data_IF_885198967301
#
_entry.id   IF_885198967301
#
_cell.length_a   1.000
_cell.length_b   1.000
_cell.length_c   1.000
_cell.angle_alpha   90.00
_cell.angle_beta   90.00
_cell.angle_gamma   90.00
#
_symmetry.space_group_name_H-M   'P 1'
#
loop_
_entity.id
_entity.type
_entity.pdbx_description
1 polymer ?
#
# COMPACT_ATOMS: atom_id res chain seq x y z
N UNK A 1 -15.69 -13.45 17.80
CA UNK A 1 -16.54 -12.45 16.48
C UNK A 1 -15.55 -11.06 16.65
N UNK A 2 -15.13 -10.89 17.88
CA UNK A 2 -14.25 -9.54 17.75
C UNK A 2 -12.80 -9.77 17.21
N UNK A 3 -12.20 -10.61 16.84
CA UNK A 3 -11.08 -10.90 16.33
C UNK A 3 -11.12 -11.25 14.53
N UNK A 4 -12.13 -11.64 13.95
CA UNK A 4 -12.93 -11.49 12.52
C UNK A 4 -12.61 -10.13 12.36
N UNK A 5 -13.36 -9.37 12.85
CA UNK A 5 -13.54 -7.35 12.64
C UNK A 5 -12.28 -7.38 12.60
N UNK A 6 -11.10 -6.94 13.53
CA UNK A 6 -10.08 -7.03 13.98
C UNK A 6 -8.93 -6.94 12.22
N UNK A 7 -9.43 -8.57 12.05
CA UNK A 7 -8.38 -8.68 11.09
C UNK A 7 -8.78 -7.95 9.65
N UNK A 8 -9.82 -8.05 9.40
CA UNK A 8 -10.64 -7.80 8.00
C UNK A 8 -10.62 -6.04 8.03
N UNK A 9 -10.51 -5.53 9.02
CA UNK A 9 -10.05 -4.04 9.45
C UNK A 9 -8.52 -3.48 9.35
N UNK A 10 -8.02 -4.41 9.71
CA UNK A 10 -6.82 -4.51 9.58
C UNK A 10 -5.79 -4.86 7.70
N UNK A 11 -6.43 -6.00 7.11
CA UNK A 11 -6.16 -6.39 5.91
C UNK A 11 -7.33 -5.28 4.98
N UNK A 12 -8.00 -4.62 5.35
CA UNK A 12 -8.47 -3.09 4.64
C UNK A 12 -7.28 -2.10 4.86
N UNK A 13 -7.03 -1.82 6.02
CA UNK A 13 -5.80 -0.82 6.21
C UNK A 13 -4.80 -0.89 5.02
N UNK A 14 -4.10 -2.00 5.36
CA UNK A 14 -3.11 -2.34 4.08
C UNK A 14 -3.24 -2.35 2.82
N UNK A 15 -4.42 -2.62 2.11
CA UNK A 15 -4.86 -2.41 0.53
C UNK A 15 -5.40 -1.11 0.64
N UNK A 16 -5.15 0.33 1.40
CA UNK A 16 -5.70 1.79 0.84
C UNK A 16 -4.41 2.09 0.03
N UNK A 17 -3.72 1.98 -0.04
CA UNK A 17 -2.00 2.49 -1.07
C UNK A 17 -2.25 2.29 -2.19
N UNK A 18 -2.69 0.36 -2.26
CA UNK A 18 -2.85 -0.14 -3.21
C UNK A 18 -4.13 0.31 -4.30
N UNK A 19 -5.44 0.86 -3.32
CA UNK A 19 -6.38 1.11 -3.99
C UNK A 19 -6.00 2.79 -4.76
N UNK A 20 -5.37 3.60 -3.56
CA UNK A 20 -4.92 5.03 -4.11
C UNK A 20 -4.31 4.59 -5.70
N UNK A 21 -3.09 3.87 -5.05
CA UNK A 21 -2.32 3.40 -6.57
C UNK A 21 -3.36 3.36 -7.29
N UNK A 22 -4.00 2.40 -7.76
CA UNK A 22 -4.57 1.49 -8.36
C UNK A 22 -6.11 2.44 -9.10
N UNK A 23 -6.85 3.38 -8.43
CA UNK A 23 -7.24 4.12 -9.04
C UNK A 23 -6.13 5.11 -9.83
N UNK A 24 -5.23 5.58 -9.40
CA UNK A 24 -4.29 6.46 -10.32
C UNK A 24 -4.17 5.92 -11.43
N UNK A 25 -3.88 4.70 -11.03
CA UNK A 25 -3.62 3.31 -12.77
C UNK A 25 -4.74 3.50 -13.85
N UNK A 26 -6.19 3.54 -13.33
CA UNK A 26 -7.21 3.96 -14.26
C UNK A 26 -6.82 4.98 -14.52
N UNK A 27 -7.21 6.38 -14.04
CA UNK A 27 -7.12 7.29 -14.52
C UNK A 27 -6.21 7.68 -15.79
N UNK A 28 -4.87 7.13 -15.63
CA UNK A 28 -3.94 6.85 -16.96
C UNK A 28 -4.35 6.28 -17.98
N UNK A 29 -5.14 5.04 -17.90
CA UNK A 29 -5.49 3.98 -18.65
C UNK A 29 -6.06 4.32 -20.13
N UNK A 30 -5.01 4.07 -20.95
CA UNK A 30 -5.70 4.24 -22.35
C UNK A 30 -6.69 3.59 -22.83
N UNK A 31 -6.89 2.32 -22.60
CA UNK A 31 -7.60 1.43 -22.97
C UNK A 31 -8.85 0.70 -21.95
N UNK A 32 -10.03 0.81 -21.39
CA UNK A 32 -10.27 0.08 -20.65
C UNK A 32 -11.03 -1.42 -21.09
N UNK A 33 -9.47 -2.14 -20.86
CA UNK A 33 -9.99 -3.84 -21.08
C UNK A 33 -10.02 -4.68 -19.73
N UNK A 34 -11.08 -5.33 -19.68
CA UNK A 34 -10.73 -6.19 -18.11
C UNK A 34 -9.69 -6.81 -18.15
N UNK A 35 -8.89 -7.04 -19.06
CA UNK A 35 -7.51 -8.00 -19.32
C UNK A 35 -6.56 -6.90 -18.43
N UNK A 36 -6.57 -5.61 -18.87
CA UNK A 36 -5.59 -4.92 -18.13
C UNK A 36 -5.78 -4.46 -16.58
N UNK A 37 -6.74 -4.69 -16.29
CA UNK A 37 -7.50 -4.51 -14.67
C UNK A 37 -6.71 -5.67 -13.62
N UNK A 38 -7.36 -6.45 -14.12
CA UNK A 38 -7.16 -8.09 -13.89
C UNK A 38 -5.55 -8.42 -13.80
N UNK A 39 -4.47 -7.43 -14.87
CA UNK A 39 -3.48 -7.58 -14.99
C UNK A 39 -2.70 -6.60 -13.70
N UNK A 40 -3.09 -5.33 -13.48
CA UNK A 40 -2.83 -4.55 -12.54
C UNK A 40 -3.44 -5.07 -11.17
N UNK A 41 -4.26 -5.36 -11.12
CA UNK A 41 -4.85 -6.45 -9.55
C UNK A 41 -4.17 -7.80 -9.59
N UNK A 42 -3.58 -8.83 -10.40
CA UNK A 42 -2.68 -9.37 -10.21
C UNK A 42 -1.41 -8.87 -9.66
N UNK A 43 -1.19 -8.08 -10.40
CA UNK A 43 0.28 -7.41 -9.96
C UNK A 43 0.61 -6.80 -8.47
N UNK A 44 -0.58 -6.02 -8.13
CA UNK A 44 -0.62 -5.36 -6.75
C UNK A 44 -1.00 -6.73 -5.39
N UNK A 45 -1.81 -8.03 -6.23
CA UNK A 45 -1.89 -8.97 -5.55
C UNK A 45 -0.54 -9.73 -4.71
N UNK A 46 -0.16 -10.25 -5.93
CA UNK A 46 1.23 -10.79 -5.82
C UNK A 46 2.17 -10.18 -4.69
N UNK A 47 2.50 -8.83 -5.10
CA UNK A 47 3.70 -8.33 -4.69
C UNK A 47 2.87 -7.88 -2.62
N UNK A 48 1.91 -7.48 -2.78
CA UNK A 48 1.40 -7.39 -1.81
C UNK A 48 0.93 -8.76 -0.33
N UNK A 49 1.04 -9.75 -1.37
CA UNK A 49 1.28 -11.35 -0.67
C UNK A 49 2.48 -11.51 -0.07
N UNK A 50 3.41 -11.40 -1.01
CA UNK A 50 4.85 -11.77 -1.39
C UNK A 50 5.48 -10.73 -0.23
N UNK A 51 5.71 -9.28 0.09
CA UNK A 51 5.61 -8.43 1.26
C UNK A 51 5.49 -8.84 2.21
N UNK A 52 3.84 -9.47 2.49
CA UNK A 52 3.08 -9.73 3.97
C UNK A 52 4.20 -11.39 4.05
N UNK A 53 4.27 -11.99 3.42
CA UNK A 53 4.81 -13.58 3.59
C UNK A 53 6.24 -12.90 4.08
N UNK A 54 6.92 -11.98 3.56
CA UNK A 54 8.71 -11.97 4.02
C UNK A 54 8.90 -11.28 5.10
N UNK A 55 7.74 -10.52 5.61
CA UNK A 55 7.56 -9.91 6.53
C UNK A 55 7.17 -10.70 7.75
N UNK A 56 6.30 -11.51 7.57
CA UNK A 56 5.41 -12.77 8.81
C UNK A 56 7.25 -13.81 8.99
N UNK A 57 7.45 -14.19 8.01
CA UNK A 57 8.92 -15.30 7.92
C UNK A 57 10.16 -14.22 8.52
N UNK A 58 9.86 -13.47 8.36
CA UNK A 58 11.37 -12.18 9.09
C UNK A 58 10.69 -12.00 10.60
N UNK A 59 9.63 -11.71 11.03
CA UNK A 59 9.35 -12.15 12.57
C UNK A 59 9.22 -13.15 13.46
N UNK A 60 9.17 -14.39 12.76
CA UNK A 60 9.35 -15.22 13.45
C UNK A 60 10.72 -15.37 13.42
N UNK A 61 12.29 -15.21 12.62
CA UNK A 61 13.26 -15.48 13.00
C UNK A 61 13.66 -14.59 13.56
N UNK A 62 12.74 -13.10 14.14
CA UNK A 62 12.93 -12.38 14.89
C UNK A 62 12.32 -12.12 16.12
N UNK A 63 11.51 -13.08 17.06
CA UNK A 63 10.70 -13.11 17.70
C UNK A 63 11.72 -12.71 19.48
N UNK A 64 13.09 -12.26 19.47
CA UNK A 64 13.39 -11.84 20.15
C UNK A 64 13.35 -10.43 20.16
N UNK A 65 13.64 -9.30 19.18
CA UNK A 65 13.90 -8.55 19.34
C UNK A 65 12.21 -7.49 19.30
N UNK A 66 11.55 -7.80 18.37
CA UNK A 66 10.26 -6.99 18.37
C UNK A 66 9.17 -6.98 19.68
N UNK A 67 9.48 -7.17 20.91
CA UNK A 67 9.41 -7.30 22.15
C UNK A 67 9.58 -5.53 22.72
N UNK A 68 10.55 -4.67 21.74
CA UNK A 68 10.26 -3.45 22.03
C UNK A 68 10.30 -1.92 20.65
N UNK A 69 9.47 -2.85 19.57
CA UNK A 69 9.37 -2.05 18.88
C UNK A 69 8.31 -1.02 18.87
N UNK A 70 9.29 0.18 19.48
CA UNK A 70 8.31 1.50 20.28
C UNK A 70 8.27 2.36 18.48
N UNK A 71 7.30 3.32 19.22
CA UNK A 71 6.54 4.32 18.53
C UNK A 71 7.58 4.92 17.33
N UNK A 72 8.43 4.73 16.98
CA UNK A 72 9.33 5.18 16.14
C UNK A 72 9.61 4.25 14.70
N UNK A 73 9.14 2.95 15.29
CA UNK A 73 8.60 2.06 14.08
C UNK A 73 7.44 2.51 13.09
N UNK A 74 6.81 2.98 13.62
CA UNK A 74 5.37 3.70 13.47
C UNK A 74 5.81 5.38 12.77
N UNK A 75 6.34 6.08 13.48
CA UNK A 75 6.79 6.98 12.35
C UNK A 75 8.52 6.95 11.24
N UNK A 76 8.70 5.59 11.50
CA UNK A 76 9.40 5.11 10.20
C UNK A 76 8.63 4.88 8.84
N UNK A 77 7.53 4.10 9.38
CA UNK A 77 6.55 3.62 8.08
C UNK A 77 5.89 4.79 8.32
N UNK A 78 5.36 5.44 8.37
CA UNK A 78 4.45 6.37 7.76
C UNK A 78 5.61 7.72 7.27
N UNK A 79 6.55 7.82 7.50
CA UNK A 79 7.64 8.56 6.59
C UNK A 79 8.04 7.71 5.60
N UNK A 80 7.89 6.60 5.47
CA UNK A 80 8.47 6.09 4.00
C UNK A 80 7.43 6.18 3.34
N UNK A 81 6.03 6.09 3.60
CA UNK A 81 4.76 5.63 3.34
C UNK A 81 4.46 7.26 2.60
N UNK A 82 4.24 8.14 3.46
CA UNK A 82 4.61 9.81 2.60
C UNK A 82 5.41 9.79 1.60
N UNK A 83 6.75 9.80 1.57
CA UNK A 83 7.25 10.05 0.81
C UNK A 83 7.55 9.29 -0.24
N UNK A 84 7.14 8.17 -0.20
CA UNK A 84 6.97 7.30 -1.47
C UNK A 84 5.91 7.68 -2.11
N UNK A 85 4.76 8.24 -1.68
CA UNK A 85 3.32 9.17 -2.55
C UNK A 85 4.08 10.41 -2.74
N UNK A 86 4.72 11.11 -2.34
CA UNK A 86 5.17 12.20 -2.98
C UNK A 86 6.29 12.35 -3.96
N UNK A 87 7.20 11.08 -3.88
CA UNK A 87 8.26 10.71 -5.02
C UNK A 87 7.72 10.19 -6.37
N UNK A 88 6.54 9.72 -6.29
CA UNK A 88 5.32 9.00 -7.04
C UNK A 88 5.11 10.40 -8.11
N UNK A 89 4.32 10.92 -7.49
CA UNK A 89 3.48 12.32 -7.85
C UNK A 89 4.41 13.02 -8.85
N UNK A 90 5.65 12.92 -8.15
CA UNK A 90 6.97 14.22 -8.86
C UNK A 90 7.07 13.49 -10.58
N UNK A 91 7.47 11.94 -9.62
CA UNK A 91 7.64 11.19 -11.19
C UNK A 91 7.38 11.36 -12.57
N UNK A 92 5.76 11.44 -11.94
CA UNK A 92 4.51 11.55 -12.87
C UNK A 92 4.35 12.61 -13.48
N UNK A 93 4.84 13.70 -12.71
CA UNK A 93 4.16 15.18 -13.66
C UNK A 93 5.83 14.98 -14.85
N UNK A 94 7.40 14.79 -14.44
CA UNK A 94 8.32 14.54 -15.35
C UNK A 94 8.51 14.04 -16.36
N UNK A 95 7.89 13.02 -16.36
CA UNK A 95 7.68 11.78 -17.21
C UNK A 95 6.43 11.76 -18.17
N UNK A 96 5.58 12.90 -17.71
CA UNK A 96 4.21 12.86 -18.49
C UNK A 96 3.45 11.35 -18.56
N UNK A 97 3.48 10.60 -18.35
CA UNK A 97 4.02 9.11 -18.38
C UNK A 97 2.45 8.94 -17.56
N UNK A 98 1.49 8.82 -18.50
CA UNK A 98 0.48 8.07 -18.45
C UNK A 98 0.88 6.42 -18.58
N UNK A 99 0.44 5.53 -17.16
CA UNK A 99 0.53 4.28 -17.85
C UNK A 99 0.45 3.82 -18.81
N UNK A 100 1.77 3.29 -19.35
CA UNK A 100 1.74 2.68 -21.25
C UNK A 100 1.50 1.02 -21.03
N UNK A 101 1.28 0.54 -19.59
CA UNK A 101 0.90 -1.03 -19.53
C UNK A 101 2.53 -1.30 -19.39
N UNK A 102 3.46 -1.02 -19.13
CA UNK A 102 5.01 -1.45 -18.82
C UNK A 102 4.75 -2.30 -17.75
N UNK A 103 5.07 -3.58 -18.12
CA UNK A 103 4.66 -4.36 -16.57
C UNK A 103 6.06 -3.93 -15.59
N UNK A 104 7.34 -3.11 -16.29
CA UNK A 104 7.97 -3.10 -15.43
C UNK A 104 7.54 -1.58 -14.24
N UNK A 105 6.94 -0.41 -14.99
CA UNK A 105 6.70 0.09 -14.10
C UNK A 105 5.83 0.02 -12.85
N UNK A 106 4.47 -1.19 -13.29
CA UNK A 106 3.45 -1.77 -12.63
C UNK A 106 4.32 -2.03 -11.41
N UNK A 107 5.11 -3.13 -11.89
CA UNK A 107 6.09 -4.03 -10.30
C UNK A 107 6.79 -3.18 -9.22
N UNK A 108 7.28 -2.22 -10.45
CA UNK A 108 8.16 -1.13 -9.28
C UNK A 108 7.30 -0.54 -8.29
N UNK A 109 6.01 0.15 -8.88
CA UNK A 109 4.66 0.73 -8.18
C UNK A 109 4.27 -0.54 -7.39
N UNK A 110 3.95 -1.37 -7.18
CA UNK A 110 3.59 -2.22 -6.64
C UNK A 110 4.22 -2.74 -5.18
N UNK A 111 5.99 -3.06 -5.63
CA UNK A 111 6.59 -2.98 -4.66
C UNK A 111 6.85 -1.71 -3.52
N UNK A 112 6.79 -0.78 -3.74
CA UNK A 112 6.90 0.91 -3.39
C UNK A 112 5.84 1.06 -2.12
N UNK A 113 4.87 0.38 -3.27
CA UNK A 113 3.17 0.60 -1.99
C UNK A 113 3.18 -0.53 -1.03
N UNK A 114 3.49 -1.56 -1.46
CA UNK A 114 3.81 -2.97 -0.58
C UNK A 114 4.66 -3.15 0.32
N UNK A 115 5.60 -2.00 1.12
CA UNK A 115 6.46 -2.13 2.06
C UNK A 115 5.71 -1.39 3.52
N UNK A 116 4.59 -1.41 3.43
CA UNK A 116 3.64 -1.28 4.82
C UNK A 116 3.28 -2.96 5.01
N UNK A 117 3.14 -3.63 3.93
CA UNK A 117 2.64 -5.02 3.97
C UNK A 117 3.62 -5.92 5.15
N UNK A 118 4.62 -5.52 4.54
CA UNK A 118 5.76 -6.03 5.10
C UNK A 118 6.11 -5.95 6.63
N UNK A 119 5.48 -4.59 7.10
CA UNK A 119 6.10 -4.12 8.43
C UNK A 119 4.77 -4.43 9.36
N UNK A 120 3.43 -4.84 8.77
CA UNK A 120 2.47 -5.68 9.02
C UNK A 120 2.59 -6.93 9.47
N UNK A 121 3.48 -7.81 8.35
CA UNK A 121 3.48 -9.38 8.16
C UNK A 121 4.53 -9.73 9.18
N UNK A 122 5.49 -8.45 9.26
CA UNK A 122 6.49 -8.99 11.07
C UNK A 122 5.54 -8.79 12.28
N UNK A 123 4.56 -7.83 12.18
CA UNK A 123 3.99 -7.85 13.77
C UNK A 123 3.04 -8.62 13.71
N UNK A 124 2.11 -8.96 12.38
CA UNK A 124 1.28 -10.16 12.79
C UNK A 124 2.37 -11.42 13.07
N UNK A 125 3.34 -11.46 12.61
CA UNK A 125 4.09 -13.26 13.28
C UNK A 125 4.11 -13.84 14.65
N UNK A 126 3.70 -12.79 15.34
CA UNK A 126 3.62 -13.02 16.99
C UNK A 126 1.81 -13.26 17.57
N UNK A 127 0.87 -13.01 16.36
CA UNK A 127 -0.48 -12.76 16.62
C UNK A 127 -1.10 -14.19 15.82
N UNK A 128 -0.47 -14.37 14.68
CA UNK A 128 -1.25 -15.48 13.86
C UNK A 128 -0.56 -16.62 13.84
N UNK A 129 -1.42 -17.92 14.13
CA UNK A 129 -0.86 -19.07 13.92
C UNK A 129 -1.02 -20.14 12.76
N UNK A 130 -1.86 -19.47 11.67
CA UNK A 130 -1.72 -19.97 9.97
C UNK A 130 -1.83 -19.09 9.16
N UNK A 131 -0.25 -18.66 8.67
CA UNK A 131 0.11 -18.00 7.74
C UNK A 131 -0.52 -18.19 6.91
N UNK A 132 -0.71 -19.19 5.75
CA UNK A 132 -1.16 -19.69 4.61
C UNK A 132 -2.52 -19.06 4.56
N UNK A 133 -3.73 -18.96 5.52
CA UNK A 133 -5.05 -18.48 5.19
C UNK A 133 -5.05 -16.70 5.23
N UNK A 134 -3.89 -16.15 5.83
CA UNK A 134 -3.60 -14.55 5.42
C UNK A 134 -3.26 -14.34 4.55
N UNK A 135 -2.05 -14.85 4.08
CA UNK A 135 -1.34 -14.69 2.47
C UNK A 135 -2.28 -14.62 1.57
N UNK A 136 -2.86 -15.50 1.54
CA UNK A 136 -4.33 -15.74 0.43
C UNK A 136 -5.19 -14.77 1.08
N UNK A 137 -5.47 -14.56 1.47
CA UNK A 137 -6.59 -13.52 1.88
C UNK A 137 -6.24 -11.80 1.64
N UNK A 138 -4.95 -11.74 2.04
CA UNK A 138 -4.10 -10.73 1.55
C UNK A 138 -4.48 -10.60 -0.14
N UNK A 139 -3.93 -11.37 -0.91
CA UNK A 139 -3.99 -11.62 -2.61
C UNK A 139 -5.49 -11.23 -2.94
N UNK A 140 -6.24 -12.05 -2.51
CA UNK A 140 -7.48 -11.78 -2.60
C UNK A 140 -8.18 -10.47 -2.84
N UNK A 141 -7.99 -9.84 -1.32
CA UNK A 141 -8.81 -8.53 -1.23
C UNK A 141 -7.58 -7.59 -2.06
N UNK A 142 -6.65 -7.72 -2.45
CA UNK A 142 -5.62 -6.60 -2.81
C UNK A 142 -6.33 -6.41 -4.14
N UNK A 143 -6.63 -7.96 -4.78
CA UNK A 143 -6.75 -8.11 -5.98
C UNK A 143 -8.09 -7.44 -6.02
N UNK A 144 -9.44 -7.40 -5.75
CA UNK A 144 -10.91 -7.26 -5.85
C UNK A 144 -10.39 -5.68 -5.33
N UNK A 145 -9.68 -5.15 -4.52
CA UNK A 145 -10.05 -3.82 -4.10
C UNK A 145 -8.80 -3.31 -5.09
N UNK A 146 -7.70 -3.65 -6.14
CA UNK A 146 -6.90 -2.86 -7.04
C UNK A 146 -8.30 -2.72 -8.57
N UNK A 147 -8.70 -4.21 -8.53
CA UNK A 147 -9.42 -3.88 -9.74
C UNK A 147 -10.25 -3.21 -9.65
N UNK A 148 -10.96 -3.19 -8.42
CA UNK A 148 -12.36 -1.96 -8.55
C UNK A 148 -11.24 -0.46 -8.39
N UNK A 149 -10.47 -0.22 -8.12
CA UNK A 149 -9.69 0.90 -8.07
C UNK A 149 -9.42 1.55 -8.97
N UNK A 150 -8.81 0.24 -10.37
CA UNK A 150 -8.95 0.46 -11.89
C UNK A 150 -9.97 1.13 -12.41
N UNK A 151 -10.76 0.15 -12.18
CA UNK A 151 -12.53 -0.03 -12.53
C UNK A 151 -13.01 1.32 -12.48
N UNK A 152 -13.23 1.96 -11.09
CA UNK A 152 -13.33 3.22 -10.96
C UNK A 152 -12.48 4.26 -11.26
N UNK A 153 -11.35 4.36 -11.53
CA UNK A 153 -10.12 5.67 -11.94
C UNK A 153 -10.53 5.71 -13.65
N UNK A 154 -10.44 4.42 -13.97
CA UNK A 154 -10.74 4.82 -15.54
C UNK A 154 -12.51 5.19 -15.94
N UNK A 155 -13.09 4.66 -14.99
CA UNK A 155 -14.79 5.85 -15.28
C UNK A 155 -14.17 7.19 -14.93
N UNK A 156 -13.33 7.35 -14.01
CA UNK A 156 -13.60 9.20 -13.86
C UNK A 156 -12.22 9.23 -13.72
N UNK A 157 -11.34 8.98 -14.88
CA UNK A 157 -10.44 9.62 -15.95
C UNK A 157 -10.90 10.80 -16.57
N UNK A 158 -11.94 10.60 -16.96
CA UNK A 158 -11.77 13.00 -17.97
C UNK A 158 -12.31 13.48 -16.42
N UNK A 159 -12.43 13.13 -14.97
CA UNK A 159 -12.48 13.95 -14.33
C UNK A 159 -11.53 14.85 -13.52
N UNK A 160 -10.54 13.60 -13.25
CA UNK A 160 -9.31 13.44 -12.87
C UNK A 160 -8.36 14.40 -13.59
N UNK A 161 -8.31 14.45 -14.62
CA UNK A 161 -7.32 15.53 -15.54
C UNK A 161 -7.28 16.91 -15.05
N UNK A 162 -8.28 17.38 -14.00
CA UNK A 162 -8.45 18.75 -14.02
C UNK A 162 -7.35 19.02 -12.24
N UNK A 163 -7.31 17.86 -12.08
CA UNK A 163 -6.89 18.13 -10.17
C UNK A 163 -5.32 17.62 -10.68
N UNK A 164 -4.48 18.76 -10.31
CA UNK A 164 -2.58 18.39 -10.26
C UNK A 164 -2.39 17.71 -8.76
N UNK A 165 -1.58 17.11 -8.34
CA UNK A 165 -1.16 17.07 -7.40
C UNK A 165 -2.07 15.97 -6.00
N UNK A 166 -3.08 15.35 -6.59
CA UNK A 166 -3.90 14.48 -5.45
C UNK A 166 -3.12 13.94 -4.58
N UNK A 167 -1.90 12.95 -5.19
CA UNK A 167 -0.79 11.63 -3.99
C UNK A 167 -0.21 12.50 -3.50
N UNK A 168 0.29 13.59 -3.73
CA UNK A 168 1.49 14.37 -2.74
C UNK A 168 1.14 15.19 -1.61
N UNK A 169 -0.31 15.95 -2.07
CA UNK A 169 -1.26 15.91 -0.19
C UNK A 169 -1.27 15.27 0.33
N UNK A 170 -1.63 13.61 -0.02
CA UNK A 170 -1.32 12.26 1.34
C UNK A 170 -0.16 12.06 1.51
N UNK A 171 0.44 12.27 0.98
CA UNK A 171 1.80 11.81 1.62
C UNK A 171 2.48 12.59 2.70
N UNK A 172 2.55 13.97 2.15
CA UNK A 172 2.47 15.03 3.21
C UNK A 172 1.97 14.91 4.41
N UNK A 173 0.51 14.67 4.48
CA UNK A 173 -0.46 14.44 5.54
C UNK A 173 0.40 13.27 6.38
N UNK A 174 0.27 12.67 6.00
CA UNK A 174 1.19 11.14 6.80
C UNK A 174 2.62 11.93 7.49
N UNK A 175 3.63 12.26 6.60
CA UNK A 175 4.80 12.92 7.54
C UNK A 175 4.59 13.67 8.62
N UNK A 176 3.15 14.39 8.56
CA UNK A 176 2.97 15.32 10.03
C UNK A 176 2.38 14.32 10.80
N UNK A 177 1.48 13.33 10.46
CA UNK A 177 0.92 12.39 11.51
C UNK A 177 2.04 11.21 11.99
N UNK A 178 3.19 10.98 11.10
CA UNK A 178 4.11 10.31 11.97
C UNK A 178 5.00 11.27 12.84
N UNK A 179 5.48 12.30 12.62
CA UNK A 179 6.08 13.54 12.93
C UNK A 179 5.21 13.69 14.40
N UNK A 180 4.24 13.81 14.12
CA UNK A 180 3.50 13.66 15.72
C UNK A 180 3.61 12.92 16.79
N UNK A 181 3.59 11.89 16.01
CA UNK A 181 3.50 10.35 17.17
C UNK A 181 5.40 10.76 17.80
N UNK A 182 6.16 10.66 17.00
CA UNK A 182 7.46 10.79 17.55
C UNK A 182 8.05 11.69 18.28
N UNK A 183 7.05 13.17 18.41
CA UNK A 183 7.26 13.90 19.03
C UNK A 183 6.73 13.99 20.50
N UNK A 184 4.89 13.20 20.25
CA UNK A 184 4.64 12.79 21.47
C UNK A 184 5.61 11.57 22.39
N UNK A 185 5.93 11.21 21.88
CA UNK A 185 6.63 10.43 22.84
C UNK A 185 8.09 11.21 23.08
N UNK A 186 8.76 11.41 22.50
CA UNK A 186 9.90 12.70 23.35
C UNK A 186 9.56 13.71 24.44
N UNK A 187 8.27 13.71 24.46
CA UNK A 187 8.04 14.16 25.96
C UNK A 187 7.96 16.00 25.71
N UNK A 188 7.89 16.33 24.32
CA UNK A 188 7.95 17.77 23.29
C UNK A 188 7.06 18.54 23.57
N UNK A 189 5.50 17.14 23.89
CA UNK A 189 4.02 17.96 23.68
C UNK A 189 3.38 17.11 24.55
#
# INVERSE_FOLDING_TARGET
MKDILYFLLLILSINLDCFASSVTEGFLIKSRSCKKFSQIGIAFGLVQALFFLLGFLGGKLSASWIASFDHWVAFFILLAIGVHMIIEEFRREKEKEGFSGDLRTLIGVAMAVSVDALAIGLVTSILLETLAVFVILVFILTFIISFTGVALGARFSKLASKIKYSQAIGGIILIFIGLKILLEHLGLF
#
